data_IF_245388555618
#
_entry.id   IF_245388555618
#
_cell.length_a   1.000
_cell.length_b   1.000
_cell.length_c   1.000
_cell.angle_alpha   90.00
_cell.angle_beta   90.00
_cell.angle_gamma   90.00
#
_symmetry.space_group_name_H-M   'P 1'
#
loop_
_entity.id
_entity.type
_entity.pdbx_description
1 polymer ?
#
# COMPACT_ATOMS: atom_id res chain seq x y z
N UNK A 1 13.67 -10.69 5.31
CA UNK A 1 14.95 -9.02 5.29
C UNK A 1 13.78 -7.88 4.52
N UNK A 2 13.15 -7.82 3.20
CA UNK A 2 12.70 -6.50 3.01
C UNK A 2 11.43 -6.82 3.02
N UNK A 3 10.29 -7.95 3.04
CA UNK A 3 9.32 -8.17 3.04
C UNK A 3 8.57 -8.39 4.60
N UNK A 4 9.71 -8.82 5.54
CA UNK A 4 9.25 -8.79 6.80
C UNK A 4 9.49 -7.19 7.55
N UNK A 5 10.51 -6.41 6.79
CA UNK A 5 10.11 -5.46 7.20
C UNK A 5 9.24 -4.76 7.00
N UNK A 6 8.75 -4.33 5.54
CA UNK A 6 7.64 -4.05 5.19
C UNK A 6 6.31 -3.92 6.02
N UNK A 7 6.27 -5.86 6.04
CA UNK A 7 4.99 -6.51 7.11
C UNK A 7 5.28 -5.66 8.42
N UNK A 8 6.33 -5.84 9.57
CA UNK A 8 6.67 -4.70 10.54
C UNK A 8 5.54 -3.78 10.39
N UNK A 9 6.49 -2.61 9.33
CA UNK A 9 5.79 -1.59 9.48
C UNK A 9 4.31 -1.21 9.01
N UNK A 10 3.67 -2.22 8.28
CA UNK A 10 2.40 -2.45 8.22
C UNK A 10 1.43 -2.73 9.37
N UNK A 11 2.20 -3.93 9.99
CA UNK A 11 1.65 -3.74 11.39
C UNK A 11 1.31 -2.60 12.29
N UNK A 12 2.24 -1.54 12.63
CA UNK A 12 2.58 -0.64 13.04
C UNK A 12 1.58 0.17 13.09
N UNK A 13 1.10 0.27 12.03
CA UNK A 13 0.21 1.61 11.39
C UNK A 13 -0.77 1.41 11.77
N UNK A 14 -1.85 2.76 12.34
CA UNK A 14 -3.01 2.98 12.72
C UNK A 14 -4.06 2.32 12.22
N UNK A 15 -4.29 1.98 10.93
CA UNK A 15 -4.94 1.57 10.04
C UNK A 15 -4.65 2.01 8.73
N UNK A 16 -5.66 2.18 7.25
CA UNK A 16 -5.39 1.72 6.08
C UNK A 16 -4.65 3.38 5.89
N UNK A 17 -5.29 4.62 6.18
CA UNK A 17 -4.38 5.83 5.92
C UNK A 17 -2.95 5.53 5.97
N UNK A 18 -2.52 4.98 7.10
CA UNK A 18 -1.20 4.88 7.95
C UNK A 18 -0.21 3.77 7.08
N UNK A 19 -1.07 2.64 6.83
CA UNK A 19 -0.72 1.99 6.26
C UNK A 19 0.12 2.28 4.46
N UNK A 20 -0.50 3.44 3.79
CA UNK A 20 -0.70 3.67 2.36
C UNK A 20 0.67 4.35 2.48
N UNK A 21 0.66 5.22 3.79
CA UNK A 21 1.92 6.56 3.95
C UNK A 21 3.42 5.62 4.54
N UNK A 22 3.27 4.70 5.17
CA UNK A 22 4.68 3.71 5.45
C UNK A 22 4.72 2.89 4.32
N UNK A 23 4.07 2.45 3.63
CA UNK A 23 4.39 1.87 2.16
C UNK A 23 4.77 3.01 1.24
N UNK A 24 4.38 4.15 0.92
CA UNK A 24 5.10 4.71 0.08
C UNK A 24 6.64 5.28 0.83
N UNK A 25 6.69 5.40 2.24
CA UNK A 25 7.67 5.78 3.09
C UNK A 25 9.00 4.52 2.06
N UNK A 26 8.27 3.18 2.74
CA UNK A 26 9.53 1.84 2.56
C UNK A 26 9.88 2.07 1.23
N UNK A 27 8.88 2.31 -0.08
CA UNK A 27 9.41 2.55 -1.45
C UNK A 27 10.03 3.20 -2.03
N UNK A 28 10.32 4.38 -1.19
CA UNK A 28 11.34 5.65 -1.19
C UNK A 28 12.70 5.29 -0.25
N UNK A 29 12.61 4.92 0.97
CA UNK A 29 14.04 4.62 1.42
C UNK A 29 14.82 3.60 1.25
N UNK A 30 13.82 2.44 0.12
CA UNK A 30 14.56 1.17 -0.43
C UNK A 30 13.62 0.72 -1.20
N UNK A 31 14.32 1.54 -2.41
CA UNK A 31 13.86 1.60 -4.02
C UNK A 31 13.96 0.38 -4.87
N UNK A 32 15.17 0.07 -4.40
CA UNK A 32 15.85 -1.96 -5.03
C UNK A 32 14.99 -2.88 -4.22
N UNK A 33 14.70 -2.63 -3.12
CA UNK A 33 14.52 -3.77 -2.60
C UNK A 33 12.58 -3.81 -2.63
N UNK A 34 12.14 -2.74 -2.96
CA UNK A 34 10.64 -2.33 -3.25
C UNK A 34 10.14 -3.30 -4.73
N UNK A 35 11.33 -2.57 -5.52
CA UNK A 35 10.97 -3.23 -7.20
C UNK A 35 11.72 -4.73 -6.81
N UNK A 36 12.65 -5.36 -5.61
CA UNK A 36 12.54 -6.89 -5.89
C UNK A 36 11.10 -7.86 -5.23
N UNK A 37 10.50 -7.05 -4.97
CA UNK A 37 9.17 -7.54 -4.17
C UNK A 37 8.30 -7.55 -5.31
N UNK A 38 8.50 -7.57 -6.22
CA UNK A 38 7.26 -7.48 -7.51
C UNK A 38 8.03 -8.14 -8.53
N UNK A 39 9.44 -8.29 -8.94
CA UNK A 39 9.75 -9.20 -9.77
C UNK A 39 10.39 -10.20 -9.09
N UNK A 40 10.01 -10.79 -7.85
CA UNK A 40 10.70 -12.04 -7.47
C UNK A 40 9.49 -12.89 -7.20
N UNK A 41 9.40 -14.54 -7.47
CA UNK A 41 8.45 -15.73 -7.22
C UNK A 41 8.44 -15.23 -5.82
N UNK A 42 7.69 -14.50 -4.79
CA UNK A 42 7.85 -14.35 -3.61
C UNK A 42 7.11 -15.71 -3.06
N UNK A 43 7.93 -16.11 -2.01
CA UNK A 43 7.19 -17.30 -1.20
C UNK A 43 5.97 -16.85 -0.78
N UNK A 44 4.73 -18.08 -0.97
CA UNK A 44 3.64 -17.57 -0.47
C UNK A 44 3.33 -17.51 0.49
N UNK A 45 4.17 -17.86 1.82
CA UNK A 45 3.89 -17.59 3.48
C UNK A 45 4.44 -16.23 3.56
N UNK A 46 5.63 -15.74 2.92
CA UNK A 46 6.09 -14.03 2.69
C UNK A 46 4.55 -13.14 2.43
N UNK A 47 4.38 -13.66 1.61
CA UNK A 47 3.51 -12.57 0.44
C UNK A 47 2.03 -12.84 1.82
N UNK A 48 1.44 -14.07 2.01
CA UNK A 48 0.36 -13.82 3.18
C UNK A 48 0.91 -13.10 4.60
N UNK A 49 1.62 -13.47 5.48
CA UNK A 49 2.42 -12.29 6.10
C UNK A 49 2.64 -11.22 5.83
N UNK A 50 2.79 -10.47 4.53
CA UNK A 50 2.81 -8.75 4.33
C UNK A 50 1.36 -8.93 4.27
N UNK A 51 0.46 -9.51 3.49
CA UNK A 51 -1.16 -8.91 3.45
C UNK A 51 -1.87 -9.24 4.67
N UNK A 52 -1.17 -9.85 5.72
CA UNK A 52 -2.17 -9.89 6.47
C UNK A 52 -2.78 -8.45 7.24
N UNK A 53 -1.49 -7.36 7.65
CA UNK A 53 -2.10 -6.31 8.56
C UNK A 53 -2.79 -5.07 7.78
N UNK A 54 -3.11 -5.82 6.17
CA UNK A 54 -3.79 -5.02 5.29
C UNK A 54 -5.47 -5.44 5.60
N UNK A 55 -5.21 -6.75 5.37
CA UNK A 55 -6.55 -7.81 5.57
C UNK A 55 -7.43 -7.67 6.50
N UNK A 56 -6.48 -7.15 7.76
CA UNK A 56 -7.04 -6.83 9.16
C UNK A 56 -7.91 -5.42 9.06
N UNK A 57 -7.07 -4.44 8.88
CA UNK A 57 -7.44 -3.47 8.48
C UNK A 57 -8.58 -3.00 7.62
N UNK A 58 -8.65 -3.37 6.51
CA UNK A 58 -10.08 -3.62 5.33
C UNK A 58 -10.77 -3.91 5.94
N UNK A 59 -10.91 -5.50 7.00
CA UNK A 59 -11.68 -6.23 7.20
C UNK A 59 -12.45 -5.79 8.31
N UNK A 60 -11.30 -4.76 9.45
CA UNK A 60 -12.65 -3.57 10.15
C UNK A 60 -12.82 -2.47 9.86
N UNK A 61 -12.79 -2.31 8.40
CA UNK A 61 -13.34 -0.83 7.92
C UNK A 61 -14.63 -1.20 7.24
N UNK A 62 -14.89 -2.46 6.01
CA UNK A 62 -15.59 -2.69 5.17
C UNK A 62 -16.10 -4.10 5.58
N UNK A 63 -15.57 -4.62 6.68
CA UNK A 63 -16.18 -6.28 6.79
C UNK A 63 -15.84 -7.42 6.02
N UNK A 64 -15.75 -8.42 6.90
CA UNK A 64 -14.95 -9.21 6.29
C UNK A 64 -15.01 -9.93 4.24
N UNK A 65 -16.22 -9.68 4.72
CA UNK A 65 -16.88 -10.15 2.97
C UNK A 65 -16.14 -9.05 1.78
N UNK A 66 -15.98 -8.03 2.31
CA UNK A 66 -15.31 -6.85 0.98
C UNK A 66 -14.29 -6.56 1.44
N UNK A 67 -12.91 -7.35 2.51
CA UNK A 67 -11.92 -6.76 3.02
C UNK A 67 -10.80 -7.33 2.10
N UNK A 68 -11.25 -8.62 1.02
CA UNK A 68 -10.03 -8.85 0.33
C UNK A 68 -10.26 -8.01 -1.01
N UNK A 69 -10.92 -7.14 -1.11
CA UNK A 69 -11.38 -6.81 -2.76
C UNK A 69 -11.14 -5.45 -2.22
N UNK A 70 -11.21 -4.73 -1.28
CA UNK A 70 -10.55 -3.37 -0.32
C UNK A 70 -8.96 -3.57 -0.22
N UNK A 71 -8.15 -4.58 0.13
CA UNK A 71 -7.17 -4.58 0.32
C UNK A 71 -6.36 -5.21 -1.51
N UNK A 72 -7.15 -5.60 -2.00
CA UNK A 72 -6.36 -5.50 -3.54
C UNK A 72 -6.35 -3.93 -4.32
N UNK A 73 -7.46 -3.79 -3.98
CA UNK A 73 -8.06 -2.15 -4.50
C UNK A 73 -6.34 -1.17 -4.09
N UNK A 74 -6.76 -1.46 -3.04
CA UNK A 74 -5.43 -0.14 -2.52
C UNK A 74 -4.23 -0.59 -3.06
N UNK A 75 -3.62 -2.24 -2.46
CA UNK A 75 -2.31 -2.10 -2.55
C UNK A 75 -1.79 -2.23 -4.31
N UNK A 76 -2.72 -1.95 -5.20
CA UNK A 76 -2.92 -1.66 -6.58
C UNK A 76 -2.60 -0.40 -6.92
N UNK A 77 -3.18 0.32 -6.76
CA UNK A 77 -3.46 2.03 -6.76
C UNK A 77 -1.96 2.12 -5.95
N UNK A 78 -1.32 1.54 -4.69
CA UNK A 78 -0.46 2.46 -4.15
C UNK A 78 0.62 1.92 -5.09
N UNK A 79 0.41 0.71 -5.33
CA UNK A 79 2.19 0.03 -6.05
C UNK A 79 1.75 0.42 -7.39
N UNK A 80 1.29 0.91 -8.22
CA UNK A 80 0.70 1.68 -9.20
C UNK A 80 1.57 3.12 -8.85
N UNK A 81 0.85 4.15 -8.31
CA UNK A 81 1.29 5.61 -7.90
C UNK A 81 2.54 5.60 -7.77
N UNK A 82 3.25 4.70 -6.94
CA UNK A 82 4.47 4.93 -5.97
C UNK A 82 5.70 3.94 -6.83
N UNK A 83 5.10 2.89 -8.50
CA UNK A 83 6.29 2.52 -9.11
C UNK A 83 6.11 3.89 -9.98
N UNK A 84 5.04 4.85 -10.62
CA UNK A 84 5.08 5.81 -12.08
C UNK A 84 6.08 6.87 -11.30
N UNK A 85 6.17 7.14 -9.28
CA UNK A 85 6.50 8.03 -8.87
C UNK A 85 8.13 7.85 -8.91
N UNK A 86 8.45 6.64 -8.89
CA UNK A 86 9.87 6.28 -8.42
C UNK A 86 10.73 6.34 -9.89
N UNK A 87 9.79 5.96 -11.20
CA UNK A 87 9.91 6.27 -12.39
C UNK A 87 9.72 7.62 -12.87
N UNK A 88 9.39 8.49 -12.15
CA UNK A 88 9.67 9.97 -12.87
C UNK A 88 8.38 10.09 -13.94
N UNK A 89 7.22 9.35 -13.80
CA UNK A 89 6.47 9.23 -14.67
C UNK A 89 5.68 10.33 -14.28
N UNK A 90 5.22 11.09 -13.68
CA UNK A 90 4.23 12.18 -13.64
C UNK A 90 4.94 13.61 -14.02
N UNK A 91 5.18 13.69 -15.24
CA UNK A 91 5.37 14.79 -15.88
C UNK A 91 4.74 16.12 -16.10
N UNK A 92 3.59 16.30 -15.85
CA UNK A 92 3.00 17.30 -15.18
C UNK A 92 2.90 18.70 -14.71
N UNK A 93 3.91 18.28 -13.71
CA UNK A 93 4.25 19.01 -12.25
C UNK A 93 3.04 18.98 -11.16
N UNK A 94 2.85 19.78 -10.32
CA UNK A 94 2.50 19.82 -9.10
C UNK A 94 3.15 18.87 -7.86
N UNK A 95 2.72 18.73 -6.81
CA UNK A 95 2.96 18.17 -5.76
C UNK A 95 2.72 16.41 -5.37
N UNK A 96 3.58 15.78 -5.67
CA UNK A 96 3.11 14.50 -5.89
C UNK A 96 2.66 13.88 -3.97
N UNK A 97 2.68 14.34 -3.36
CA UNK A 97 2.67 14.46 -1.53
C UNK A 97 1.11 14.80 -1.50
N UNK A 98 0.86 16.14 -2.19
CA UNK A 98 -0.69 16.61 -2.35
C UNK A 98 -1.74 15.07 -3.03
N UNK A 99 -0.83 14.90 -4.32
CA UNK A 99 -1.49 14.00 -5.27
C UNK A 99 -1.52 12.39 -4.07
N UNK A 100 -0.82 12.10 -3.99
CA UNK A 100 -0.78 10.94 -3.07
C UNK A 100 -1.82 10.71 -1.94
N UNK A 101 -1.77 12.23 -1.30
CA UNK A 101 -3.07 12.40 0.09
C UNK A 101 -4.67 12.60 -0.22
N UNK A 102 -4.95 13.18 -1.99
CA UNK A 102 -6.15 13.30 -2.27
C UNK A 102 -6.47 11.88 -2.57
N UNK A 103 -5.37 10.84 -3.01
CA UNK A 103 -6.06 9.77 -3.39
C UNK A 103 -5.95 8.84 -2.46
N UNK A 104 -5.48 8.79 -1.28
CA UNK A 104 -5.76 8.60 0.12
C UNK A 104 -7.27 8.62 0.68
N UNK A 105 -7.32 9.86 0.73
CA UNK A 105 -8.43 10.50 1.11
C UNK A 105 -9.72 10.27 0.08
N UNK A 106 -9.91 10.10 -1.17
CA UNK A 106 -11.17 9.78 -2.01
C UNK A 106 -11.42 8.04 -1.78
N UNK A 107 -10.10 7.07 -2.01
CA UNK A 107 -10.21 5.81 -1.59
C UNK A 107 -10.96 5.29 -0.20
N UNK A 108 -10.15 5.81 0.61
CA UNK A 108 -10.54 5.17 1.70
C UNK A 108 -11.97 6.01 1.90
N UNK A 109 -12.54 7.29 1.97
CA UNK A 109 -13.31 7.51 1.92
C UNK A 109 -14.79 7.06 1.43
N UNK A 110 -14.26 6.69 0.05
CA UNK A 110 -15.25 5.76 -0.84
C UNK A 110 -15.50 3.80 0.18
N UNK A 111 -14.50 3.62 1.06
CA UNK A 111 -14.94 2.73 1.38
C UNK A 111 -15.88 2.48 3.21
N UNK A 112 -15.79 3.71 3.29
CA UNK A 112 -16.40 4.02 4.71
C UNK A 112 -17.88 4.39 4.49
N UNK A 113 -18.30 4.47 2.74
CA UNK A 113 -19.31 5.35 2.94
C UNK A 113 -20.76 4.59 2.01
N UNK A 114 -20.90 3.38 3.04
CA UNK A 114 -22.27 2.86 2.81
C UNK A 114 -22.75 2.60 3.66
#
# INVERSE_FOLDING_TARGET
AAADDLTARLEAASGIEDQLLVFRRFAHERPEAFRLLFTATVDADKLAATSAPVLRATSATVGADHALDAARLLTAWATGFVTMELAGAFRLGGDLDDAYDYGIAHLVGSLVSD
#
